data_IF_606515045354
#
_entry.id   IF_606515045354
#
_cell.length_a   1.000
_cell.length_b   1.000
_cell.length_c   1.000
_cell.angle_alpha   90.00
_cell.angle_beta   90.00
_cell.angle_gamma   90.00
#
_symmetry.space_group_name_H-M   'P 1'
#
loop_
_entity.id
_entity.type
_entity.pdbx_description
1 polymer ?
#
# COMPACT_ATOMS: atom_id res chain seq x y z
N UNK A 1 -11.16 6.74 -19.76
CA UNK A 1 -11.26 6.12 -18.59
C UNK A 1 -9.61 5.11 -18.88
N UNK A 2 -9.18 5.28 -17.40
CA UNK A 2 -7.90 4.63 -17.47
C UNK A 2 -8.04 3.57 -16.06
N UNK A 3 -7.27 2.14 -16.75
CA UNK A 3 -7.01 1.35 -15.79
C UNK A 3 -6.14 1.73 -14.37
N UNK A 4 -6.41 1.75 -12.56
CA UNK A 4 -5.08 2.08 -12.14
C UNK A 4 -4.49 0.72 -12.18
N UNK A 5 -3.07 1.32 -11.33
CA UNK A 5 -2.24 0.48 -10.87
C UNK A 5 -2.76 0.18 -9.56
N UNK A 6 -3.60 0.02 -9.04
CA UNK A 6 -4.28 -0.18 -7.69
C UNK A 6 -3.52 -0.13 -6.18
N UNK A 7 -2.63 -1.56 -6.94
CA UNK A 7 -1.77 -1.46 -5.74
C UNK A 7 -0.39 -0.69 -5.08
N UNK A 8 -0.36 0.61 -6.16
CA UNK A 8 0.73 1.71 -6.21
C UNK A 8 0.04 2.89 -5.79
N UNK A 9 -1.53 3.10 -6.07
CA UNK A 9 -2.08 3.84 -6.03
C UNK A 9 -2.76 4.18 -4.38
N UNK A 10 -2.44 5.15 -3.83
CA UNK A 10 -2.58 5.25 -2.20
C UNK A 10 -4.11 5.55 -1.77
N UNK A 11 -4.86 5.83 -3.00
CA UNK A 11 -6.46 5.93 -2.79
C UNK A 11 -7.27 4.50 -2.91
N UNK A 12 -6.91 3.98 -3.91
CA UNK A 12 -6.96 2.77 -3.78
C UNK A 12 -6.95 2.25 -2.97
N UNK A 13 -5.30 1.94 -1.89
CA UNK A 13 -5.22 1.53 -1.10
C UNK A 13 -5.75 1.98 0.41
N UNK A 14 -6.35 3.14 0.31
CA UNK A 14 -6.76 3.75 1.31
C UNK A 14 -8.82 2.62 1.72
N UNK A 15 -8.90 3.04 -0.10
CA UNK A 15 -10.38 2.12 -0.13
C UNK A 15 -10.27 0.70 0.49
N UNK A 16 -9.44 0.19 0.09
CA UNK A 16 -9.76 -1.58 -0.04
C UNK A 16 -8.91 -1.97 1.30
N UNK A 17 -8.19 -0.66 2.30
CA UNK A 17 -7.87 -1.38 3.49
C UNK A 17 -8.78 -1.34 4.88
N UNK A 18 -9.83 0.03 4.18
CA UNK A 18 -11.02 0.59 5.27
C UNK A 18 -12.47 -0.05 5.04
N UNK A 19 -12.57 -0.63 4.04
CA UNK A 19 -13.86 -1.04 3.59
C UNK A 19 -14.34 -2.95 3.60
N UNK A 20 -14.71 -3.52 3.99
CA UNK A 20 -15.05 -4.79 3.77
C UNK A 20 -15.73 -4.98 2.04
N UNK A 21 -15.15 -5.32 0.74
CA UNK A 21 -15.21 -5.27 0.01
C UNK A 21 -16.65 -6.16 -0.12
N UNK A 22 -17.20 -6.80 0.38
CA UNK A 22 -18.04 -8.01 0.53
C UNK A 22 -19.90 -7.18 0.54
N UNK A 23 -19.71 -6.03 1.80
CA UNK A 23 -21.27 -5.94 2.30
C UNK A 23 -21.78 -5.00 0.82
N UNK A 24 -21.72 -4.19 0.01
CA UNK A 24 -21.89 -3.57 -0.96
C UNK A 24 -21.80 -3.78 -2.10
N UNK A 25 -21.71 -5.00 -2.81
CA UNK A 25 -21.39 -5.14 -4.79
C UNK A 25 -22.72 -5.48 -5.10
N UNK A 26 -22.88 -5.23 -6.45
CA UNK A 26 -23.52 -5.54 -7.39
C UNK A 26 -22.81 -6.57 -8.78
N UNK A 27 -23.65 -7.66 -8.98
CA UNK A 27 -22.73 -8.76 -9.78
C UNK A 27 -23.17 -8.48 -11.10
N UNK A 28 -22.20 -8.42 -12.06
CA UNK A 28 -22.68 -7.73 -13.24
C UNK A 28 -21.75 -8.82 -14.39
N UNK A 29 -22.00 -9.65 -14.93
CA UNK A 29 -21.06 -10.61 -15.58
C UNK A 29 -20.02 -11.38 -15.25
N UNK A 30 -20.16 -11.78 -13.77
CA UNK A 30 -19.83 -12.94 -13.31
C UNK A 30 -18.97 -12.03 -12.21
N UNK A 31 -18.92 -10.22 -12.43
CA UNK A 31 -17.96 -9.28 -11.58
C UNK A 31 -18.48 -8.82 -10.33
N UNK A 32 -18.13 -8.88 -9.16
CA UNK A 32 -18.57 -8.06 -7.76
C UNK A 32 -18.26 -6.54 -8.22
N UNK A 33 -18.66 -5.81 -8.59
CA UNK A 33 -18.70 -4.13 -9.18
C UNK A 33 -19.24 -3.23 -8.05
N UNK A 34 -18.27 -2.40 -7.37
CA UNK A 34 -18.64 -1.50 -6.25
C UNK A 34 -17.85 -0.14 -7.11
N UNK A 35 -19.06 0.94 -6.67
CA UNK A 35 -18.38 2.16 -7.26
C UNK A 35 -18.39 3.21 -5.48
N UNK A 36 -17.17 3.86 -5.77
CA UNK A 36 -16.40 4.88 -4.57
C UNK A 36 -16.80 6.28 -5.27
N UNK A 37 -16.61 7.11 -4.74
CA UNK A 37 -16.00 8.43 -4.91
C UNK A 37 -15.21 9.13 -3.44
N UNK A 38 -14.03 9.43 -3.70
CA UNK A 38 -13.25 10.09 -2.79
C UNK A 38 -13.67 11.80 -3.34
N UNK A 39 -13.56 12.35 -2.19
CA UNK A 39 -13.08 13.99 -2.45
C UNK A 39 -11.28 13.41 -2.32
N UNK A 40 -10.55 14.32 -2.97
CA UNK A 40 -9.48 14.76 -2.88
C UNK A 40 -9.02 14.94 -1.09
N UNK A 41 -9.14 15.74 -0.55
CA UNK A 41 -9.55 16.44 0.70
C UNK A 41 -9.78 15.89 1.80
N UNK A 42 -10.61 14.57 1.52
CA UNK A 42 -10.97 13.12 2.64
C UNK A 42 -9.84 12.49 2.74
N UNK A 43 -9.33 12.25 1.53
CA UNK A 43 -8.07 11.27 1.01
C UNK A 43 -6.84 12.18 1.62
N UNK A 44 -6.76 13.44 1.67
CA UNK A 44 -5.51 14.10 2.21
C UNK A 44 -5.09 14.05 3.88
N UNK A 45 -6.85 14.24 4.27
CA UNK A 45 -6.53 14.57 5.88
C UNK A 45 -6.30 12.90 6.05
N UNK A 46 -6.80 11.70 5.63
CA UNK A 46 -6.82 10.15 6.31
C UNK A 46 -4.94 10.00 6.13
N UNK A 47 -4.84 10.67 4.40
CA UNK A 47 -3.17 10.27 4.28
C UNK A 47 -2.11 10.98 5.77
N UNK A 48 -2.92 12.37 5.89
CA UNK A 48 -2.36 12.77 6.71
C UNK A 48 -2.14 12.40 8.17
N UNK A 49 -3.04 12.01 8.46
CA UNK A 49 -3.54 11.14 9.94
C UNK A 49 -2.82 10.10 10.03
N UNK A 50 -2.68 9.45 8.72
CA UNK A 50 -1.78 8.01 8.89
C UNK A 50 -0.43 8.16 8.84
N UNK A 51 0.10 9.48 8.25
CA UNK A 51 1.50 9.04 8.12
C UNK A 51 1.93 9.51 9.55
N UNK A 52 1.27 10.80 10.41
CA UNK A 52 2.04 10.98 11.76
C UNK A 52 1.38 9.76 12.91
N UNK A 53 0.24 8.95 12.63
CA UNK A 53 0.05 7.82 13.69
C UNK A 53 1.15 7.07 13.45
N UNK A 54 1.88 6.36 12.23
CA UNK A 54 3.03 5.81 12.24
C UNK A 54 3.96 6.39 12.40
N UNK A 55 4.29 7.12 13.31
CA UNK A 55 4.96 8.04 14.39
C UNK A 55 4.81 8.31 15.98
N UNK A 56 3.38 8.05 15.89
CA UNK A 56 2.41 8.71 17.14
C UNK A 56 1.12 7.79 17.04
N UNK A 57 1.40 6.29 17.46
CA UNK A 57 -0.11 5.78 17.40
C UNK A 57 -0.92 6.26 18.33
N UNK A 58 -0.56 6.55 20.00
CA UNK A 58 -1.31 6.92 20.44
C UNK A 58 -2.61 8.81 20.55
N UNK A 59 -2.27 8.93 19.43
CA UNK A 59 -2.28 10.20 19.00
C UNK A 59 -4.19 11.12 18.92
N UNK A 60 -4.25 11.19 20.17
CA UNK A 60 -5.77 11.86 19.75
C UNK A 60 -6.58 12.76 18.85
N UNK A 61 -7.74 12.33 18.52
CA UNK A 61 -8.17 12.30 17.13
C UNK A 61 -8.14 14.08 17.07
N UNK A 62 -8.61 14.75 18.16
CA UNK A 62 -9.06 16.55 18.49
C UNK A 62 -7.94 17.43 18.18
N UNK A 63 -6.65 16.38 18.38
CA UNK A 63 -5.52 17.38 17.65
C UNK A 63 -4.94 17.54 16.32
N UNK A 64 -5.80 16.52 15.63
CA UNK A 64 -5.51 16.87 14.17
C UNK A 64 -6.40 17.50 13.66
N UNK A 65 -7.61 18.53 14.36
CA UNK A 65 -8.44 19.12 13.57
C UNK A 65 -8.11 20.45 13.21
N UNK A 66 -6.77 20.68 13.74
CA UNK A 66 -6.24 22.21 13.03
C UNK A 66 -5.70 22.07 11.69
N UNK A 67 -5.18 20.64 11.52
CA UNK A 67 -4.58 19.98 10.24
C UNK A 67 -5.71 19.74 9.08
N UNK A 68 -6.88 19.39 9.59
CA UNK A 68 -8.20 19.25 9.34
C UNK A 68 -8.86 20.30 8.35
N UNK A 69 -8.93 21.42 9.04
CA UNK A 69 -9.32 22.83 9.03
C UNK A 69 -8.55 23.39 7.88
N UNK A 70 -7.07 23.26 8.14
CA UNK A 70 -6.70 23.68 7.10
C UNK A 70 -6.48 23.00 5.57
N UNK A 71 -6.36 21.86 5.85
CA UNK A 71 -6.64 20.37 4.37
C UNK A 71 -8.25 21.10 3.80
N UNK A 72 -9.38 21.36 4.72
CA UNK A 72 -10.49 21.46 3.96
C UNK A 72 -10.56 22.80 3.35
N UNK A 73 -9.92 24.10 4.03
CA UNK A 73 -9.61 25.11 3.43
C UNK A 73 -8.97 25.21 1.92
N UNK A 74 -8.03 24.59 1.56
CA UNK A 74 -7.59 24.38 0.40
C UNK A 74 -8.80 24.64 -0.98
N UNK A 75 -8.23 25.53 -1.81
CA UNK A 75 -9.31 25.41 -2.50
C UNK A 75 -7.98 25.24 -3.98
N UNK A 76 -8.75 25.05 -5.23
CA UNK A 76 -7.99 24.41 -6.54
C UNK A 76 -6.85 25.64 -6.71
N UNK A 77 -7.22 26.91 -6.76
CA UNK A 77 -6.29 28.16 -6.71
C UNK A 77 -4.94 28.10 -5.30
N UNK A 78 -5.31 27.54 -4.14
CA UNK A 78 -4.37 27.15 -3.27
C UNK A 78 -3.10 26.84 -3.38
N UNK A 79 -1.94 27.96 -3.01
CA UNK A 79 -0.13 27.51 -2.80
C UNK A 79 -0.02 27.49 -1.20
N UNK A 80 -0.43 26.01 -0.91
CA UNK A 80 0.42 25.59 -0.07
C UNK A 80 1.69 25.77 0.71
N UNK A 81 1.72 26.83 1.37
CA UNK A 81 3.11 26.98 1.82
C UNK A 81 4.03 26.00 2.80
N UNK A 82 5.18 25.40 3.15
CA UNK A 82 5.87 24.85 3.38
C UNK A 82 5.41 25.06 5.44
N UNK A 83 6.19 26.19 5.40
CA UNK A 83 6.19 26.93 7.10
C UNK A 83 4.76 26.98 7.38
N UNK A 84 3.49 27.06 6.95
CA UNK A 84 2.26 27.28 7.97
C UNK A 84 1.83 25.57 8.06
N UNK A 85 2.41 25.12 7.41
CA UNK A 85 1.90 23.43 7.36
C UNK A 85 3.18 22.98 8.41
N UNK A 86 4.24 23.14 8.43
CA UNK A 86 5.08 22.89 9.32
C UNK A 86 4.82 23.54 10.84
N UNK A 87 4.28 24.72 11.05
CA UNK A 87 3.75 25.19 12.19
C UNK A 87 2.52 24.43 12.67
N UNK A 88 1.60 24.14 12.09
CA UNK A 88 0.52 23.30 12.24
C UNK A 88 0.79 21.64 12.87
N UNK A 89 1.87 21.35 11.85
CA UNK A 89 2.15 19.76 12.04
C UNK A 89 2.94 19.99 13.49
N UNK A 90 3.88 20.89 13.75
CA UNK A 90 4.37 21.21 15.22
C UNK A 90 3.77 21.07 16.12
N UNK A 91 2.33 21.96 15.90
CA UNK A 91 1.64 22.19 17.44
C UNK A 91 0.51 20.90 17.76
N UNK A 92 0.56 19.65 16.59
CA UNK A 92 -0.21 18.31 16.81
C UNK A 92 1.01 17.42 17.39
N UNK A 93 2.59 17.65 16.84
CA UNK A 93 3.50 16.44 17.26
C UNK A 93 4.55 17.54 17.43
N UNK A 94 5.31 17.96 18.92
CA UNK A 94 6.41 18.37 19.19
C UNK A 94 7.49 17.25 18.56
N UNK A 95 8.54 18.10 17.91
CA UNK A 95 9.56 17.54 17.33
C UNK A 95 9.62 16.30 16.21
N UNK A 96 8.41 16.44 15.07
CA UNK A 96 8.76 15.81 14.12
C UNK A 96 9.59 15.76 13.26
N UNK A 97 9.88 14.27 12.80
CA UNK A 97 10.98 14.28 12.04
C UNK A 97 10.93 15.00 10.86
N UNK A 98 11.94 15.39 10.17
CA UNK A 98 12.39 16.12 9.16
C UNK A 98 11.66 15.19 7.50
N UNK A 99 12.32 14.05 7.84
CA UNK A 99 11.55 13.46 6.55
C UNK A 99 10.01 12.90 6.60
N UNK A 100 9.15 12.68 7.55
CA UNK A 100 7.97 12.75 7.91
C UNK A 100 7.04 13.82 7.61
N UNK A 101 7.67 14.98 8.02
CA UNK A 101 7.02 16.24 7.68
C UNK A 101 7.02 16.05 6.28
N UNK A 102 8.18 16.32 5.44
CA UNK A 102 8.52 16.39 4.18
C UNK A 102 7.45 15.20 3.07
N UNK A 103 7.35 14.40 3.68
CA UNK A 103 6.42 13.00 2.99
C UNK A 103 5.03 13.75 2.72
N UNK A 104 4.47 14.27 4.45
CA UNK A 104 3.46 14.67 4.45
C UNK A 104 2.94 15.91 3.62
N UNK A 105 4.26 17.28 3.42
CA UNK A 105 3.60 18.10 2.49
C UNK A 105 4.17 17.86 1.31
N UNK A 106 4.98 16.91 0.92
CA UNK A 106 4.97 16.56 -0.37
C UNK A 106 3.69 16.05 -1.28
N UNK A 107 3.12 15.17 0.04
CA UNK A 107 1.66 14.85 0.10
C UNK A 107 0.81 15.56 -0.71
N UNK A 108 0.58 16.47 -0.01
CA UNK A 108 -0.47 17.87 -0.14
C UNK A 108 -0.38 18.42 -1.51
N UNK A 109 1.04 18.79 -1.39
CA UNK A 109 1.92 19.45 -2.86
C UNK A 109 1.57 19.02 -3.94
N UNK A 110 1.20 17.85 -4.02
CA UNK A 110 0.82 16.19 -5.27
C UNK A 110 -0.34 16.62 -5.86
N UNK A 111 -1.62 17.64 -5.05
CA UNK A 111 -2.69 17.45 -5.37
C UNK A 111 -2.84 19.14 -5.49
N UNK A 112 -2.21 19.72 -5.15
CA UNK A 112 -2.63 20.96 -5.91
C UNK A 112 -3.17 21.51 -7.29
N UNK A 113 -4.17 22.53 -7.56
CA UNK A 113 -4.90 22.55 -8.73
C UNK A 113 -5.97 21.46 -8.32
N UNK A 114 -6.42 20.39 -8.00
CA UNK A 114 -6.95 19.51 -7.47
C UNK A 114 -7.62 19.39 -6.41
N UNK A 115 -7.76 20.17 -4.97
CA UNK A 115 -8.23 19.51 -4.42
C UNK A 115 -9.85 19.92 -4.13
N UNK A 116 -10.28 20.29 -4.64
CA UNK A 116 -11.63 20.36 -5.05
C UNK A 116 -12.44 18.89 -5.99
N UNK A 117 -11.31 18.34 -6.46
CA UNK A 117 -11.58 17.15 -7.54
C UNK A 117 -12.46 16.02 -6.49
N UNK A 118 -13.95 15.85 -6.84
CA UNK A 118 -14.39 14.22 -6.63
C UNK A 118 -13.82 13.19 -7.48
N UNK A 119 -13.22 11.92 -7.06
CA UNK A 119 -12.46 11.06 -7.93
C UNK A 119 -13.54 9.83 -7.93
N UNK A 120 -14.06 9.43 -9.23
CA UNK A 120 -14.81 7.99 -9.17
C UNK A 120 -14.47 6.93 -9.39
N UNK A 121 -14.02 5.98 -8.23
CA UNK A 121 -13.67 4.73 -8.35
C UNK A 121 -14.76 3.66 -8.87
N UNK A 122 -14.19 2.71 -9.33
CA UNK A 122 -15.12 1.32 -9.80
C UNK A 122 -14.22 0.57 -10.38
N UNK A 123 -14.33 -0.49 -8.41
CA UNK A 123 -13.54 -1.07 -7.78
C UNK A 123 -14.10 -2.77 -8.43
N UNK A 124 -13.49 -3.70 -9.45
CA UNK A 124 -13.95 -4.69 -9.76
C UNK A 124 -13.16 -5.97 -9.14
N UNK A 125 -13.82 -6.72 -8.59
CA UNK A 125 -13.77 -8.23 -8.07
C UNK A 125 -13.99 -9.26 -8.74
N UNK A 126 -13.05 -9.94 -9.73
CA UNK A 126 -13.00 -11.39 -10.40
C UNK A 126 -12.63 -12.59 -9.45
N UNK A 127 -13.95 -13.24 -8.75
CA UNK A 127 -13.43 -14.40 -8.30
C UNK A 127 -12.48 -15.42 -8.20
N UNK A 128 -13.04 -15.81 -9.87
CA UNK A 128 -11.73 -16.43 -10.35
C UNK A 128 -10.27 -16.30 -10.05
N UNK A 129 -10.22 -14.99 -10.70
CA UNK A 129 -8.83 -14.45 -11.12
C UNK A 129 -8.26 -14.53 -9.49
N UNK A 130 -8.98 -14.24 -8.29
CA UNK A 130 -8.56 -14.40 -7.18
C UNK A 130 -8.23 -15.48 -6.70
N UNK A 131 -8.98 -16.44 -7.22
CA UNK A 131 -8.26 -17.67 -6.86
C UNK A 131 -7.43 -18.45 -7.14
N UNK A 132 -7.35 -18.23 -9.06
CA UNK A 132 -6.29 -18.33 -9.18
C UNK A 132 -4.63 -17.81 -8.83
N UNK A 133 -4.72 -16.33 -8.36
CA UNK A 133 -3.74 -15.14 -8.26
C UNK A 133 -3.74 -15.63 -6.70
N UNK A 134 -4.01 -16.55 -6.20
CA UNK A 134 -3.78 -17.22 -4.22
C UNK A 134 -3.27 -18.69 -4.74
N UNK A 135 -3.42 -19.26 -5.53
CA UNK A 135 -3.15 -20.61 -5.88
C UNK A 135 -1.69 -20.19 -6.30
N UNK A 136 -1.72 -19.10 -7.57
CA UNK A 136 -0.46 -18.81 -7.86
C UNK A 136 1.04 -18.82 -6.57
N UNK A 137 0.36 -17.97 -5.84
CA UNK A 137 1.04 -17.12 -5.03
C UNK A 137 1.57 -18.28 -4.22
N UNK A 138 0.32 -19.26 -3.72
CA UNK A 138 1.41 -20.38 -2.27
C UNK A 138 2.32 -21.48 -3.17
N UNK A 139 2.36 -21.48 -4.64
CA UNK A 139 3.12 -22.21 -5.50
C UNK A 139 4.28 -21.94 -5.35
N UNK A 140 4.34 -20.25 -5.74
CA UNK A 140 5.75 -19.76 -5.51
C UNK A 140 6.39 -19.15 -4.17
N UNK A 141 5.50 -19.27 -2.99
CA UNK A 141 5.88 -19.21 -1.71
C UNK A 141 6.61 -20.43 -1.65
N UNK A 142 5.82 -21.50 -1.62
CA UNK A 142 6.27 -23.27 -1.40
C UNK A 142 7.62 -23.43 -1.94
N UNK A 143 7.86 -22.86 -3.36
CA UNK A 143 9.01 -23.34 -4.20
C UNK A 143 10.19 -22.56 -3.41
N UNK A 144 10.10 -21.40 -3.11
CA UNK A 144 10.55 -20.16 -2.62
C UNK A 144 11.51 -20.96 -1.68
N UNK A 145 10.48 -21.46 -0.70
CA UNK A 145 10.89 -21.66 0.80
C UNK A 145 11.51 -23.25 0.53
N UNK A 146 11.65 -24.23 0.00
CA UNK A 146 12.32 -25.36 -0.62
C UNK A 146 13.51 -24.87 -0.91
N UNK A 147 13.56 -23.87 -1.86
CA UNK A 147 14.82 -23.36 -1.78
C UNK A 147 15.88 -22.56 -1.55
N UNK A 148 15.05 -21.98 0.04
CA UNK A 148 15.79 -21.23 1.12
C UNK A 148 15.71 -22.71 2.05
N UNK A 149 15.13 -23.29 2.25
CA UNK A 149 15.97 -24.43 3.36
C UNK A 149 16.90 -25.25 3.06
N UNK A 150 17.10 -25.47 1.24
CA UNK A 150 18.30 -26.09 0.93
C UNK A 150 19.73 -25.17 1.31
N UNK A 151 19.46 -23.89 1.28
CA UNK A 151 20.29 -22.71 1.48
C UNK A 151 20.64 -22.99 3.09
N UNK A 152 19.68 -22.70 4.08
CA UNK A 152 19.69 -22.98 4.79
C UNK A 152 19.87 -24.27 6.08
N UNK A 153 20.08 -24.88 4.66
CA UNK A 153 20.16 -26.95 5.65
C UNK A 153 21.84 -27.20 6.53
N UNK A 154 21.29 -27.83 7.57
CA UNK A 154 22.54 -27.98 8.89
C UNK A 154 24.01 -28.91 7.85
N UNK A 155 23.50 -29.41 6.78
CA UNK A 155 24.30 -29.99 6.20
C UNK A 155 25.37 -29.20 4.75
N UNK A 156 24.48 -28.45 4.64
CA UNK A 156 25.49 -27.61 3.79
C UNK A 156 26.71 -26.49 4.56
N UNK A 157 26.91 -26.33 5.74
CA UNK A 157 27.59 -25.52 6.29
C UNK A 157 29.35 -26.38 6.31
N UNK A 158 29.44 -27.76 5.55
CA UNK A 158 30.88 -28.02 5.51
C UNK A 158 31.67 -28.04 4.55
N UNK A 159 31.19 -27.49 3.39
CA UNK A 159 32.21 -26.62 2.21
C UNK A 159 31.87 -25.18 2.23
N UNK A 160 33.12 -24.69 2.23
CA UNK A 160 33.60 -23.35 2.65
C UNK A 160 32.49 -22.36 1.90
N UNK A 161 32.24 -21.14 2.71
CA UNK A 161 32.20 -20.17 2.50
C UNK A 161 31.07 -19.58 1.36
N UNK A 162 30.70 -20.52 1.00
CA UNK A 162 29.28 -20.23 -0.37
C UNK A 162 28.69 -19.04 0.26
N UNK A 163 29.01 -18.20 -0.44
CA UNK A 163 28.56 -16.89 -0.21
C UNK A 163 26.71 -17.03 -0.09
N UNK A 164 26.34 -16.93 0.74
CA UNK A 164 24.93 -17.71 1.08
C UNK A 164 24.01 -16.45 0.83
N UNK A 165 24.69 -15.06 0.48
CA UNK A 165 24.00 -13.98 0.26
C UNK A 165 23.98 -14.00 -1.50
N UNK A 166 25.44 -14.35 -1.95
CA UNK A 166 25.19 -14.53 -3.37
C UNK A 166 24.37 -16.05 -3.67
N UNK A 167 23.63 -16.97 -3.01
CA UNK A 167 22.96 -17.95 -3.28
C UNK A 167 21.58 -17.21 -2.59
N UNK A 168 21.26 -16.64 -1.85
CA UNK A 168 20.38 -15.89 -1.64
C UNK A 168 19.60 -14.89 -2.57
N UNK A 169 20.52 -14.09 -3.79
CA UNK A 169 20.47 -13.22 -4.45
C UNK A 169 20.18 -14.02 -5.67
N UNK A 170 20.38 -15.33 -5.68
CA UNK A 170 20.30 -16.39 -6.71
C UNK A 170 18.58 -16.49 -7.00
N UNK A 171 18.32 -16.89 -5.83
CA UNK A 171 16.86 -17.25 -5.17
C UNK A 171 15.72 -16.47 -6.00
N UNK A 172 16.37 -15.06 -5.72
CA UNK A 172 15.23 -13.63 -5.98
C UNK A 172 15.80 -13.12 -7.04
N UNK A 173 16.11 -13.81 -8.07
CA UNK A 173 17.01 -12.72 -8.82
C UNK A 173 15.00 -12.96 -9.97
N UNK A 174 15.53 -12.02 -10.96
CA UNK A 174 14.72 -11.43 -12.22
C UNK A 174 13.17 -11.41 -11.74
N UNK A 175 11.64 -12.10 -12.70
CA UNK A 175 10.31 -12.45 -11.80
C UNK A 175 10.52 -12.95 -10.40
N UNK A 176 11.58 -13.40 -10.01
CA UNK A 176 11.76 -13.72 -8.31
C UNK A 176 11.61 -12.94 -6.99
N UNK A 177 11.92 -11.70 -7.68
CA UNK A 177 12.37 -10.30 -7.03
C UNK A 177 10.72 -10.11 -6.31
N UNK A 178 9.80 -10.16 -6.87
CA UNK A 178 8.35 -9.82 -6.83
C UNK A 178 8.22 -10.51 -5.51
N UNK A 179 8.45 -11.89 -5.11
CA UNK A 179 7.61 -12.60 -4.02
C UNK A 179 8.59 -12.34 -2.92
N UNK A 180 10.29 -11.48 -2.85
CA UNK A 180 10.92 -11.47 -2.12
C UNK A 180 10.14 -10.62 -0.86
N UNK A 181 9.32 -10.34 -1.15
CA UNK A 181 8.58 -9.28 0.23
C UNK A 181 7.33 -10.56 1.36
N UNK A 182 8.12 -11.45 0.85
CA UNK A 182 7.00 -12.42 1.68
C UNK A 182 7.85 -13.13 2.88
N UNK A 183 9.28 -12.93 2.35
CA UNK A 183 10.43 -13.22 2.95
C UNK A 183 10.81 -12.33 4.15
N UNK A 184 11.32 -12.91 5.44
CA UNK A 184 12.07 -11.89 6.29
C UNK A 184 12.93 -12.39 6.37
N UNK A 185 14.49 -12.14 5.89
CA UNK A 185 15.92 -12.92 5.82
C UNK A 185 16.42 -12.45 7.63
N UNK A 186 16.81 -13.24 8.37
CA UNK A 186 17.51 -12.66 9.21
C UNK A 186 19.29 -12.59 9.47
N UNK A 187 19.47 -11.94 9.39
CA UNK A 187 20.73 -11.47 9.72
C UNK A 187 21.63 -11.76 11.53
N UNK A 188 23.06 -12.07 11.18
CA UNK A 188 23.46 -12.00 12.28
C UNK A 188 23.94 -10.63 12.75
N UNK A 189 23.68 -10.17 14.04
CA UNK A 189 23.90 -8.60 14.43
C UNK A 189 25.23 -8.55 14.29
N UNK A 190 26.33 -9.11 14.35
CA UNK A 190 27.99 -8.75 14.15
C UNK A 190 28.12 -9.05 12.88
N UNK A 191 27.91 -9.89 12.15
CA UNK A 191 28.46 -10.24 10.30
C UNK A 191 27.78 -9.34 9.87
N UNK A 192 26.37 -9.92 9.57
CA UNK A 192 25.51 -9.31 8.64
C UNK A 192 24.73 -10.87 7.90
N UNK A 193 25.70 -11.60 8.22
CA UNK A 193 25.33 -12.61 7.42
C UNK A 193 23.87 -13.15 7.20
N UNK A 194 23.39 -14.27 6.56
CA UNK A 194 22.12 -14.37 6.47
C UNK A 194 22.31 -15.81 7.18
N UNK A 195 21.31 -15.58 8.31
CA UNK A 195 21.37 -16.83 9.11
C UNK A 195 20.23 -17.64 9.15
N UNK A 196 18.62 -17.15 8.77
CA UNK A 196 17.59 -17.78 8.55
C UNK A 196 16.66 -17.23 7.99
N UNK A 197 15.50 -17.81 7.66
CA UNK A 197 14.44 -16.61 7.42
C UNK A 197 12.60 -17.08 7.60
N UNK A 198 12.20 -16.44 7.56
CA UNK A 198 10.89 -16.66 8.08
C UNK A 198 9.77 -16.09 7.23
N UNK A 199 8.81 -16.58 7.03
CA UNK A 199 7.83 -16.07 6.48
C UNK A 199 7.09 -14.63 6.96
N UNK A 200 6.75 -13.45 5.43
CA UNK A 200 6.14 -12.55 6.37
C UNK A 200 5.08 -12.65 6.02
N UNK A 201 3.88 -13.68 7.25
CA UNK A 201 2.32 -13.30 7.13
C UNK A 201 1.49 -11.96 7.21
N UNK A 202 1.88 -10.82 8.02
CA UNK A 202 1.53 -9.55 7.71
C UNK A 202 1.57 -9.21 5.49
N UNK A 203 2.63 -9.45 4.95
CA UNK A 203 2.76 -9.10 3.29
C UNK A 203 1.61 -10.40 2.86
N UNK A 204 1.62 -11.33 3.10
CA UNK A 204 0.83 -12.40 2.27
C UNK A 204 -0.62 -11.99 2.71
N UNK A 205 -1.11 -11.68 4.07
CA UNK A 205 -2.69 -11.45 4.18
C UNK A 205 -3.00 -9.71 3.43
N UNK A 206 -1.72 -9.05 3.43
CA UNK A 206 -2.25 -7.38 2.63
C UNK A 206 -2.43 -8.08 0.95
N UNK A 207 -1.51 -8.85 0.61
CA UNK A 207 -1.65 -9.48 -0.57
C UNK A 207 -2.99 -10.04 -1.23
N UNK A 208 -3.81 -10.74 -0.52
CA UNK A 208 -4.65 -11.37 -0.38
C UNK A 208 -5.97 -10.84 -0.80
N UNK A 209 -5.98 -9.21 -0.19
CA UNK A 209 -6.93 -8.60 -0.16
C UNK A 209 -6.86 -7.51 -1.10
N UNK A 210 -5.92 -7.93 -2.25
CA UNK A 210 -5.72 -7.45 -3.59
C UNK A 210 -5.66 -8.25 -4.73
N UNK A 211 -6.18 -9.93 -4.32
CA UNK A 211 -6.34 -10.31 -5.53
C UNK A 211 -7.91 -10.44 -6.20
N UNK A 212 -7.72 -10.35 -7.42
CA UNK A 212 -8.68 -10.60 -8.67
C UNK A 212 -9.45 -8.98 -8.19
N UNK A 213 -8.71 -8.24 -7.70
CA UNK A 213 -9.65 -7.03 -8.00
C UNK A 213 -8.29 -6.10 -8.71
N UNK A 214 -9.35 -5.35 -9.75
CA UNK A 214 -8.72 -4.54 -10.66
C UNK A 214 -9.99 -2.95 -10.41
N UNK A 215 -9.21 -1.85 -10.82
CA UNK A 215 -9.74 -0.61 -10.48
C UNK A 215 -9.75 0.44 -11.40
N UNK A 216 -10.51 0.92 -11.73
CA UNK A 216 -11.11 2.06 -12.95
C UNK A 216 -11.21 3.58 -12.41
N UNK A 217 -10.83 4.65 -12.84
CA UNK A 217 -10.57 5.22 -12.41
C UNK A 217 -11.75 6.28 -14.15
N UNK A 218 -12.30 6.62 -13.59
CA UNK A 218 -13.83 7.01 -14.29
C UNK A 218 -14.20 8.36 -13.91
N UNK A 219 -14.30 9.39 -15.59
CA UNK A 219 -14.77 10.83 -15.74
C UNK A 219 -16.11 10.68 -16.13
N UNK A 220 -16.31 9.90 -16.66
CA UNK A 220 -17.90 9.23 -16.95
C UNK A 220 -19.14 9.24 -15.68
N UNK A 221 -19.49 10.51 -15.64
CA UNK A 221 -20.49 10.58 -14.02
C UNK A 221 -21.98 10.26 -14.69
N UNK A 222 -21.97 10.27 -16.35
CA UNK A 222 -23.29 10.04 -16.67
C UNK A 222 -23.54 8.32 -17.06
N UNK A 223 -22.89 7.49 -17.01
CA UNK A 223 -22.33 6.32 -17.16
C UNK A 223 -22.97 5.36 -15.26
N UNK A 224 -23.82 4.36 -15.43
CA UNK A 224 -23.80 3.64 -14.29
C UNK A 224 -22.38 2.24 -14.10
N UNK A 225 -21.93 2.19 -12.70
CA UNK A 225 -20.88 1.55 -12.75
C UNK A 225 -20.41 0.02 -13.62
N UNK A 226 -21.63 -0.78 -14.44
CA UNK A 226 -21.67 -1.69 -14.77
C UNK A 226 -22.02 -1.52 -16.47
N UNK A 227 -21.74 -0.16 -16.49
CA UNK A 227 -21.71 0.15 -18.21
C UNK A 227 -20.18 0.46 -18.68
N UNK A 228 -19.55 1.33 -17.16
CA UNK A 228 -17.42 0.97 -17.42
C UNK A 228 -16.71 0.08 -17.48
N UNK A 229 -17.66 -1.07 -17.38
CA UNK A 229 -17.12 -2.66 -16.73
C UNK A 229 -17.14 -3.62 -17.86
#
# INVERSE_FOLDING_TARGET
MMGVKHRQDEICNMLLSEQDFEADHQLYKGLKIRETRVKVKEFLIWKCQKIIREQKPDLADEKFSLLQKAILSLTNKSEPKSGNYKRIVESITKGIEAPVYNKLFRGIKKYQGRYEDELRYIICLNEQRKAESEKKRQIFISKLSEDLDKVFAPNARSKEDRDVDQALHKIFEGYKVKFKKFFTIARDAKSQRAIGYSLNQQKIEQEKKFDGIFVLLSSRYDLKPREVV
#
